data_IF_399162776827
#
_entry.id   IF_399162776827
#
_cell.length_a   1.000
_cell.length_b   1.000
_cell.length_c   1.000
_cell.angle_alpha   90.00
_cell.angle_beta   90.00
_cell.angle_gamma   90.00
#
_symmetry.space_group_name_H-M   'P 1'
#
loop_
_entity.id
_entity.type
_entity.pdbx_description
1 polymer ?
#
# COMPACT_ATOMS: atom_id res chain seq x y z
N UNK A 1 -55.30 -60.91 -0.94
CA UNK A 1 -54.94 -59.79 0.58
C UNK A 1 -55.29 -60.47 1.71
N UNK A 2 -54.53 -60.58 2.43
CA UNK A 2 -53.94 -61.18 3.62
C UNK A 2 -53.73 -60.57 4.49
N UNK A 3 -54.47 -59.96 5.93
CA UNK A 3 -53.98 -60.07 7.22
C UNK A 3 -53.37 -59.87 8.15
N UNK A 4 -53.44 -59.06 9.07
CA UNK A 4 -52.81 -59.68 10.23
C UNK A 4 -50.91 -59.06 10.54
N UNK A 5 -50.72 -58.44 11.79
CA UNK A 5 -51.04 -57.85 12.91
C UNK A 5 -50.00 -57.27 13.61
N UNK A 6 -49.95 -56.14 14.48
CA UNK A 6 -49.54 -55.20 15.37
C UNK A 6 -49.55 -56.54 16.52
N UNK A 7 -48.87 -56.97 17.65
CA UNK A 7 -48.21 -55.40 18.61
C UNK A 7 -46.87 -55.79 19.25
N UNK A 8 -45.70 -54.99 19.30
CA UNK A 8 -45.02 -54.97 20.78
C UNK A 8 -43.70 -53.71 20.77
N UNK A 9 -44.29 -52.99 21.71
CA UNK A 9 -43.40 -52.39 22.53
C UNK A 9 -42.20 -53.07 23.09
N UNK A 10 -40.92 -52.69 22.29
CA UNK A 10 -39.83 -52.78 23.20
C UNK A 10 -38.81 -51.24 23.31
N UNK A 11 -38.71 -51.14 25.02
CA UNK A 11 -37.94 -49.91 25.49
C UNK A 11 -36.47 -50.35 25.21
N UNK A 12 -35.38 -49.96 24.76
CA UNK A 12 -34.67 -49.83 24.68
C UNK A 12 -34.04 -48.44 24.92
N UNK A 13 -33.79 -47.76 26.54
CA UNK A 13 -32.97 -47.31 26.94
C UNK A 13 -31.78 -47.51 26.43
N UNK A 14 -30.84 -47.00 25.75
CA UNK A 14 -29.45 -47.26 25.21
C UNK A 14 -28.83 -45.87 24.93
N UNK A 15 -28.37 -45.32 25.98
CA UNK A 15 -26.89 -44.23 26.03
C UNK A 15 -27.06 -43.32 25.11
N UNK A 16 -27.43 -42.26 26.21
CA UNK A 16 -27.26 -40.99 25.75
C UNK A 16 -25.29 -41.01 25.31
N UNK A 17 -25.24 -40.50 24.18
CA UNK A 17 -24.42 -39.85 23.33
C UNK A 17 -24.31 -38.54 24.03
N UNK A 18 -24.51 -38.70 25.10
CA UNK A 18 -23.17 -36.88 26.31
C UNK A 18 -22.01 -37.54 25.54
N UNK A 19 -21.76 -36.70 24.33
CA UNK A 19 -20.63 -36.47 23.93
C UNK A 19 -19.64 -35.52 25.03
N UNK A 20 -19.25 -36.64 25.79
CA UNK A 20 -18.21 -35.09 26.24
C UNK A 20 -18.22 -34.15 26.01
N UNK A 21 -18.42 -33.01 26.23
CA UNK A 21 -17.50 -31.74 26.25
C UNK A 21 -16.50 -31.51 26.77
N UNK A 22 -15.26 -32.67 26.66
CA UNK A 22 -13.90 -32.23 26.73
C UNK A 22 -13.58 -31.15 25.92
N UNK A 23 -13.02 -30.37 27.12
CA UNK A 23 -11.84 -29.15 26.80
C UNK A 23 -10.84 -29.53 25.90
N UNK A 24 -10.50 -28.89 24.89
CA UNK A 24 -9.17 -29.17 23.92
C UNK A 24 -7.76 -28.01 24.11
N UNK A 25 -8.38 -27.43 25.05
CA UNK A 25 -7.41 -26.41 25.41
C UNK A 25 -6.95 -27.23 26.64
N UNK A 26 -5.39 -27.26 26.79
CA UNK A 26 -4.38 -27.68 28.05
C UNK A 26 -4.65 -26.95 29.05
N UNK A 27 -5.36 -25.49 28.83
CA UNK A 27 -5.16 -25.01 29.99
C UNK A 27 -6.43 -25.07 30.64
N UNK A 28 -7.74 -25.64 30.07
CA UNK A 28 -9.04 -25.61 31.10
C UNK A 28 -9.19 -27.05 30.86
N UNK A 29 -8.77 -27.87 30.06
CA UNK A 29 -8.76 -29.17 30.61
C UNK A 29 -8.98 -30.12 31.53
N UNK A 30 -9.54 -31.05 32.26
CA UNK A 30 -9.55 -32.05 33.27
C UNK A 30 -8.58 -33.09 33.05
N UNK A 31 -7.95 -33.51 34.30
CA UNK A 31 -7.22 -34.18 34.30
C UNK A 31 -7.51 -35.74 32.99
N UNK A 32 -8.48 -36.02 32.96
CA UNK A 32 -8.59 -37.11 31.61
C UNK A 32 -8.88 -37.01 31.07
N UNK A 33 -9.40 -35.67 30.52
CA UNK A 33 -9.65 -34.67 29.03
C UNK A 33 -8.13 -34.38 28.70
N UNK A 34 -7.19 -33.97 29.67
CA UNK A 34 -5.73 -33.65 28.70
C UNK A 34 -5.11 -35.38 28.74
N UNK A 35 -5.28 -36.30 29.30
CA UNK A 35 -4.64 -37.45 29.30
C UNK A 35 -5.42 -38.48 27.91
N UNK A 36 -6.52 -38.16 27.45
CA UNK A 36 -7.27 -38.44 26.04
C UNK A 36 -7.03 -37.70 24.99
N UNK A 37 -6.17 -36.24 25.32
CA UNK A 37 -5.88 -35.27 24.19
C UNK A 37 -4.80 -35.47 24.17
N UNK A 38 -3.73 -35.96 25.05
CA UNK A 38 -2.17 -36.69 24.92
C UNK A 38 -2.38 -38.08 23.89
N UNK A 39 -3.08 -38.41 24.12
CA UNK A 39 -3.55 -40.18 23.78
C UNK A 39 -3.54 -40.39 22.12
N UNK A 40 -5.01 -39.19 21.83
CA UNK A 40 -5.34 -38.71 20.65
C UNK A 40 -4.81 -37.72 19.50
N UNK A 41 -3.18 -37.41 20.14
CA UNK A 41 -2.71 -36.40 19.47
C UNK A 41 -3.12 -35.00 19.14
N UNK A 42 -4.43 -34.79 19.80
CA UNK A 42 -5.23 -33.50 19.53
C UNK A 42 -4.04 -32.46 20.03
N UNK A 43 -3.28 -32.65 20.92
CA UNK A 43 -1.78 -31.69 20.85
C UNK A 43 -1.37 -31.35 20.15
N UNK A 44 -0.51 -32.51 19.63
CA UNK A 44 -0.12 -32.39 18.72
C UNK A 44 -0.20 -31.76 17.13
N UNK A 45 -1.58 -31.98 16.74
CA UNK A 45 -2.17 -31.37 15.61
C UNK A 45 -2.13 -29.54 16.21
N UNK A 46 -2.82 -29.40 16.96
CA UNK A 46 -3.03 -27.97 17.23
C UNK A 46 -1.00 -27.56 17.68
N UNK A 47 -0.45 -27.77 18.05
CA UNK A 47 1.02 -27.41 17.88
C UNK A 47 1.23 -27.39 16.80
N UNK A 48 1.22 -27.85 15.58
CA UNK A 48 1.36 -28.37 14.14
C UNK A 48 0.70 -27.24 13.79
N UNK A 49 -0.56 -26.87 14.09
CA UNK A 49 -1.65 -25.70 13.31
C UNK A 49 -0.77 -24.34 13.80
N UNK A 50 -0.36 -24.43 15.26
CA UNK A 50 0.47 -23.37 15.40
C UNK A 50 1.30 -22.76 15.00
N UNK A 51 2.36 -23.87 14.55
CA UNK A 51 3.81 -23.62 13.84
C UNK A 51 3.36 -23.06 12.31
N UNK A 52 2.55 -23.66 12.11
CA UNK A 52 1.93 -23.29 10.51
C UNK A 52 1.48 -21.76 10.21
N UNK A 53 0.84 -21.32 11.50
CA UNK A 53 0.27 -19.95 11.63
C UNK A 53 1.09 -19.02 11.58
N UNK A 54 2.25 -19.43 12.61
CA UNK A 54 3.65 -18.27 13.21
C UNK A 54 4.52 -18.54 11.67
N UNK A 55 4.65 -19.83 10.94
CA UNK A 55 5.20 -19.39 9.46
C UNK A 55 4.70 -18.99 8.59
N UNK A 56 3.53 -18.77 8.91
CA UNK A 56 2.61 -17.87 7.83
C UNK A 56 3.06 -16.53 7.90
N UNK A 57 2.83 -15.86 9.01
CA UNK A 57 2.82 -15.00 9.75
C UNK A 57 4.39 -14.40 9.42
N UNK A 58 5.09 -15.26 9.86
CA UNK A 58 6.53 -14.70 9.51
C UNK A 58 6.96 -14.54 7.88
N UNK A 59 6.33 -15.27 7.15
CA UNK A 59 6.20 -14.87 5.38
C UNK A 59 5.50 -13.91 5.37
N UNK A 60 4.46 -13.30 5.86
CA UNK A 60 3.82 -12.35 5.87
C UNK A 60 4.50 -10.88 6.20
N UNK A 61 5.15 -11.28 7.17
CA UNK A 61 6.06 -9.90 7.96
C UNK A 61 7.30 -9.77 6.98
N UNK A 62 8.11 -10.80 6.30
CA UNK A 62 9.10 -10.72 5.65
C UNK A 62 8.42 -9.73 4.40
N UNK A 63 7.32 -10.11 3.48
CA UNK A 63 6.96 -9.48 2.33
C UNK A 63 6.31 -7.80 3.03
N UNK A 64 5.85 -7.64 4.32
CA UNK A 64 5.90 -6.18 4.59
C UNK A 64 6.98 -5.74 4.91
N UNK A 65 7.74 -6.20 5.39
CA UNK A 65 9.58 -5.20 5.54
C UNK A 65 9.96 -5.19 3.82
N UNK A 66 10.05 -6.36 2.56
CA UNK A 66 10.36 -5.35 1.64
C UNK A 66 9.35 -4.83 0.69
N UNK A 67 8.18 -4.95 1.39
CA UNK A 67 7.39 -3.99 1.07
C UNK A 67 7.68 -2.12 1.23
N UNK A 68 7.89 -2.22 3.02
CA UNK A 68 8.44 -0.66 3.41
C UNK A 68 9.73 -0.54 2.50
N UNK A 69 10.69 -1.66 2.20
CA UNK A 69 12.28 -1.06 1.98
C UNK A 69 11.95 -0.29 0.45
N UNK A 70 10.58 -1.45 -0.21
CA UNK A 70 10.65 -0.31 -1.80
C UNK A 70 9.97 0.70 -2.02
N UNK A 71 8.86 0.95 -0.42
CA UNK A 71 8.45 2.38 -0.61
C UNK A 71 9.49 3.20 -0.30
N UNK A 72 10.39 3.17 0.74
CA UNK A 72 10.94 3.73 0.97
C UNK A 72 12.24 4.34 -0.49
N UNK A 73 12.38 3.62 -0.90
CA UNK A 73 13.39 3.54 -1.96
C UNK A 73 12.32 4.85 -2.84
N UNK A 74 11.14 4.50 -3.40
CA UNK A 74 10.24 5.18 -3.99
C UNK A 74 10.43 6.67 -3.54
N UNK A 75 10.07 6.51 -2.39
CA UNK A 75 10.34 8.04 -1.64
C UNK A 75 11.16 9.14 -1.87
N UNK A 76 12.30 8.22 -1.70
CA UNK A 76 13.77 8.67 -1.89
C UNK A 76 14.14 9.13 -3.53
N UNK A 77 13.59 8.57 -4.20
CA UNK A 77 13.62 9.00 -5.75
C UNK A 77 12.99 9.84 -5.83
N UNK A 78 11.44 10.11 -5.76
CA UNK A 78 10.35 10.92 -5.64
C UNK A 78 10.71 12.34 -5.30
N UNK A 79 11.66 12.23 -3.92
CA UNK A 79 12.33 13.69 -3.11
C UNK A 79 13.46 13.81 -4.00
N UNK A 80 13.94 13.00 -4.90
CA UNK A 80 15.67 13.99 -5.46
C UNK A 80 15.01 14.15 -6.78
N UNK A 81 14.25 13.38 -7.32
CA UNK A 81 13.16 13.93 -8.23
C UNK A 81 12.55 15.66 -8.73
N UNK A 82 11.82 15.82 -6.96
CA UNK A 82 11.31 16.95 -6.94
C UNK A 82 12.22 18.10 -7.00
N UNK A 83 13.31 18.12 -6.00
CA UNK A 83 14.64 18.96 -5.95
C UNK A 83 15.15 18.86 -7.17
N UNK A 84 15.28 18.45 -8.18
CA UNK A 84 15.37 18.30 -9.56
C UNK A 84 14.73 19.00 -10.13
N UNK A 85 12.94 19.35 -10.16
CA UNK A 85 12.59 19.88 -10.79
C UNK A 85 12.43 21.80 -10.76
N UNK A 86 12.90 21.70 -9.07
CA UNK A 86 12.63 22.88 -7.81
C UNK A 86 13.73 23.58 -8.59
N UNK A 87 15.08 23.33 -8.69
CA UNK A 87 16.29 23.56 -9.42
C UNK A 87 16.15 24.23 -10.66
N UNK A 88 15.37 23.04 -11.87
CA UNK A 88 15.04 23.58 -12.97
C UNK A 88 14.36 24.83 -13.29
N UNK A 89 13.27 24.98 -12.27
CA UNK A 89 12.17 25.98 -12.21
C UNK A 89 12.94 27.33 -11.34
N UNK A 90 14.07 27.13 -10.62
CA UNK A 90 14.77 28.41 -10.16
C UNK A 90 15.71 29.08 -11.38
N UNK A 91 16.43 28.01 -12.42
CA UNK A 91 16.98 28.48 -13.17
C UNK A 91 16.48 29.14 -14.44
N UNK A 92 15.04 28.76 -14.63
CA UNK A 92 14.03 29.19 -15.62
C UNK A 92 13.48 30.82 -15.59
N UNK A 93 13.34 30.89 -14.08
CA UNK A 93 13.37 32.06 -13.79
C UNK A 93 14.58 32.79 -13.94
N UNK A 94 15.48 32.73 -13.23
CA UNK A 94 16.49 33.37 -13.09
C UNK A 94 16.81 33.85 -15.14
N UNK A 95 17.21 32.96 -15.77
CA UNK A 95 17.11 33.35 -17.32
C UNK A 95 15.74 33.99 -17.85
N UNK A 96 14.37 33.93 -17.26
CA UNK A 96 13.39 34.97 -17.39
C UNK A 96 13.60 36.38 -16.97
N UNK A 97 14.36 35.93 -15.77
CA UNK A 97 14.99 37.69 -15.32
C UNK A 97 16.00 38.59 -16.36
N UNK A 98 17.08 37.51 -16.52
CA UNK A 98 18.11 37.88 -17.88
C UNK A 98 17.12 38.49 -18.91
N UNK A 99 16.37 37.91 -18.93
CA UNK A 99 15.54 38.19 -20.89
C UNK A 99 15.02 39.12 -20.53
N UNK A 100 14.34 39.39 -19.54
CA UNK A 100 13.67 40.57 -19.12
C UNK A 100 14.22 41.62 -19.25
N UNK A 101 15.63 42.07 -18.48
CA UNK A 101 16.34 42.77 -18.31
C UNK A 101 17.23 43.39 -20.14
N UNK A 102 17.20 42.30 -20.83
CA UNK A 102 17.31 42.25 -22.82
C UNK A 102 16.09 43.12 -23.21
N UNK A 103 15.20 42.75 -22.81
CA UNK A 103 13.63 43.08 -23.59
C UNK A 103 13.85 44.87 -23.77
N UNK A 104 14.58 45.20 -22.00
CA UNK A 104 14.05 46.45 -22.31
C UNK A 104 12.23 47.01 -22.32
N UNK A 105 11.89 47.93 -22.88
CA UNK A 105 10.41 48.64 -23.14
C UNK A 105 9.82 47.38 -24.03
N UNK A 106 10.11 46.53 -24.56
CA UNK A 106 9.08 46.32 -25.99
C UNK A 106 7.91 45.46 -25.13
N UNK A 107 6.55 46.15 -24.88
CA UNK A 107 5.72 45.84 -24.10
C UNK A 107 4.77 44.61 -24.58
N UNK A 108 5.23 44.06 -26.08
CA UNK A 108 4.72 42.71 -26.62
C UNK A 108 5.46 41.75 -25.97
N UNK A 109 7.01 41.69 -25.97
CA UNK A 109 7.79 40.36 -25.37
C UNK A 109 7.88 40.82 -24.24
N UNK A 110 7.46 41.62 -23.56
CA UNK A 110 7.36 41.24 -22.23
C UNK A 110 6.30 40.96 -21.17
N UNK A 111 5.29 41.16 -22.25
CA UNK A 111 3.59 40.30 -22.10
C UNK A 111 3.59 38.79 -22.21
N UNK A 112 4.62 38.51 -23.38
CA UNK A 112 4.65 37.27 -24.06
C UNK A 112 5.95 36.47 -22.93
N UNK A 113 7.05 37.15 -22.12
CA UNK A 113 7.74 37.04 -20.56
C UNK A 113 6.56 36.79 -19.28
N UNK A 114 5.89 37.44 -19.53
CA UNK A 114 5.45 37.65 -17.93
C UNK A 114 4.24 36.48 -17.86
N UNK A 115 3.78 35.86 -19.19
CA UNK A 115 3.02 34.88 -19.55
C UNK A 115 3.49 33.40 -19.38
N UNK A 116 4.82 33.31 -19.66
CA UNK A 116 5.40 32.09 -19.43
C UNK A 116 6.47 32.00 -17.76
N UNK A 117 6.28 33.77 -17.17
CA UNK A 117 6.70 33.09 -15.54
C UNK A 117 5.09 32.69 -15.15
N UNK A 118 3.99 33.11 -14.97
CA UNK A 118 2.90 32.55 -14.70
C UNK A 118 2.80 31.24 -14.96
N UNK A 119 3.14 30.32 -15.89
CA UNK A 119 3.23 29.00 -16.45
C UNK A 119 4.19 28.35 -15.53
N UNK A 120 5.49 29.04 -15.35
CA UNK A 120 6.24 28.42 -14.20
C UNK A 120 5.84 28.32 -13.12
N UNK A 121 5.12 29.20 -12.61
CA UNK A 121 4.73 29.43 -11.47
C UNK A 121 3.15 28.27 -10.72
N UNK A 122 2.70 28.00 -12.12
CA UNK A 122 1.45 26.87 -11.74
C UNK A 122 2.11 25.55 -12.09
N UNK A 123 3.20 25.66 -12.82
CA UNK A 123 4.44 23.95 -12.66
C UNK A 123 4.55 23.59 -11.14
N UNK A 124 4.80 24.97 -10.44
CA UNK A 124 5.31 24.90 -9.05
C UNK A 124 4.28 24.66 -8.25
N UNK A 125 2.96 24.58 -8.69
CA UNK A 125 2.04 24.56 -8.28
C UNK A 125 1.44 22.99 -8.06
N UNK A 126 1.73 22.77 -9.29
CA UNK A 126 1.40 21.08 -9.52
C UNK A 126 2.58 20.52 -8.99
N UNK A 127 3.76 20.84 -9.02
CA UNK A 127 4.62 20.06 -8.32
C UNK A 127 4.53 19.78 -7.15
N UNK A 128 4.02 20.96 -6.08
CA UNK A 128 3.50 20.88 -4.66
C UNK A 128 2.18 19.49 -4.50
N UNK A 129 1.05 19.25 -5.76
CA UNK A 129 -0.01 18.63 -5.56
C UNK A 129 0.57 17.31 -5.95
N UNK A 130 1.90 16.82 -6.16
CA UNK A 130 2.12 15.49 -6.70
C UNK A 130 2.18 15.64 -8.02
N UNK A 131 1.69 16.33 -8.96
CA UNK A 131 1.75 15.71 -10.50
C UNK A 131 3.03 14.81 -10.64
N UNK A 132 2.57 14.60 -11.98
CA UNK A 132 3.72 13.24 -12.71
C UNK A 132 4.76 14.16 -13.03
N UNK A 133 6.48 14.02 -11.88
CA UNK A 133 7.71 15.02 -12.34
C UNK A 133 7.63 15.04 -13.67
N UNK A 134 7.91 14.07 -14.78
CA UNK A 134 8.64 13.45 -15.27
C UNK A 134 7.68 14.23 -16.80
N UNK A 135 6.34 14.53 -16.05
CA UNK A 135 5.53 15.48 -17.68
C UNK A 135 6.08 17.08 -17.22
N UNK A 136 6.22 17.53 -15.68
CA UNK A 136 6.06 18.66 -15.32
C UNK A 136 7.98 19.44 -15.83
N UNK A 137 9.45 18.22 -15.54
CA UNK A 137 10.22 18.48 -16.30
C UNK A 137 9.87 18.75 -17.77
N UNK A 138 9.26 18.04 -18.41
CA UNK A 138 8.92 18.39 -20.00
C UNK A 138 8.16 19.55 -20.80
N UNK A 139 7.53 20.35 -19.39
CA UNK A 139 6.70 21.41 -19.27
C UNK A 139 8.01 22.69 -19.08
N UNK A 140 8.72 22.50 -17.65
CA UNK A 140 9.83 23.67 -17.74
C UNK A 140 11.00 23.46 -18.76
N UNK A 141 11.39 22.48 -19.79
CA UNK A 141 12.38 22.82 -20.18
C UNK A 141 11.85 23.38 -21.71
N UNK A 142 10.07 23.24 -22.33
CA UNK A 142 9.63 23.62 -23.43
C UNK A 142 9.47 25.50 -22.65
N UNK A 143 9.04 25.33 -21.39
CA UNK A 143 8.94 27.19 -21.28
C UNK A 143 10.46 27.66 -21.19
N UNK A 144 11.24 27.21 -20.54
CA UNK A 144 12.68 27.62 -20.57
C UNK A 144 13.28 27.98 -21.97
N UNK A 145 13.14 27.31 -23.47
CA UNK A 145 13.55 27.24 -24.70
C UNK A 145 12.61 28.63 -24.91
N UNK A 146 11.34 28.65 -24.34
CA UNK A 146 10.55 30.11 -25.12
C UNK A 146 10.78 31.25 -24.48
N UNK A 147 11.19 30.84 -23.17
CA UNK A 147 11.71 32.24 -22.93
C UNK A 147 13.27 32.72 -23.41
N UNK A 148 14.16 31.67 -23.53
CA UNK A 148 15.49 31.80 -24.29
C UNK A 148 14.99 32.75 -25.77
N UNK A 149 14.15 31.97 -26.64
CA UNK A 149 13.47 32.18 -28.13
C UNK A 149 13.01 33.88 -27.73
N UNK A 150 12.82 34.22 -27.06
CA UNK A 150 12.14 35.80 -26.91
C UNK A 150 13.57 36.80 -26.92
N UNK A 151 14.66 36.29 -26.56
CA UNK A 151 15.85 37.09 -26.21
C UNK A 151 16.72 37.28 -27.50
N UNK A 152 15.89 36.31 -28.54
CA UNK A 152 16.87 36.36 -29.45
C UNK A 152 16.07 37.00 -30.97
#
# INVERSE_FOLDING_TARGET
MRSSSLPAVALLIGTALAGCSGSTDPATAHLFDNIANLNSGEYDRQIAQKDSEAAAILRSNQRMQGNIDSMQRQANVNRRTIAGLNRQIASARSEAASVRSRLGSDSIRLGQLNGYERQLAAVEREASAGSDPAVLQGEVARIRASIRALAN
#
